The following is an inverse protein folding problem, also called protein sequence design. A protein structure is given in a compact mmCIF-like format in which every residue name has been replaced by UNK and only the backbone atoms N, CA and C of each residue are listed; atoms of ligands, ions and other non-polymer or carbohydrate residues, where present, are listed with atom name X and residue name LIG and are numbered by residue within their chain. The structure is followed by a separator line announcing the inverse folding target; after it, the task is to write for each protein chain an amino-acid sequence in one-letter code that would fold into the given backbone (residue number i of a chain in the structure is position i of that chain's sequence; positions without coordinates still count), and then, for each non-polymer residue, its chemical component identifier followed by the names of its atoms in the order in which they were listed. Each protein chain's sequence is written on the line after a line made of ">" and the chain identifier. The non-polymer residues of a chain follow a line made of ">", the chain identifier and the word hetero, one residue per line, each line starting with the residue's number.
data_IF_257164116597
#
_entry.id   IF_257164116597
#
_cell.length_a   1.000
_cell.length_b   1.000
_cell.length_c   1.000
_cell.angle_alpha   90.00
_cell.angle_beta   90.00
_cell.angle_gamma   90.00
#
_symmetry.space_group_name_H-M   'P 1'
#
loop_
_entity.id
_entity.type
_entity.pdbx_description
1 polymer ?
#
# COMPACT_ATOMS: atom_id res chain seq x y z
N UNK A 1 1.40 25.60 4.80
CA UNK A 1 -0.07 25.85 5.78
C UNK A 1 0.28 24.50 6.80
N UNK A 2 1.02 25.15 8.33
CA UNK A 2 1.01 24.00 8.66
C UNK A 2 -0.23 23.37 9.65
N UNK A 3 -1.07 22.30 9.39
CA UNK A 3 -2.44 21.98 9.70
C UNK A 3 -2.02 21.14 11.13
N UNK A 4 -2.71 22.01 12.16
CA UNK A 4 -2.42 21.42 13.58
C UNK A 4 -3.21 20.11 13.68
N UNK A 5 -2.49 19.36 13.66
CA UNK A 5 -2.80 18.04 14.27
C UNK A 5 -3.00 17.92 15.08
N UNK A 6 -4.56 17.96 16.07
CA UNK A 6 -4.39 17.50 17.36
C UNK A 6 -4.13 15.95 17.59
N UNK A 7 -3.36 16.35 18.91
CA UNK A 7 -3.03 14.66 19.36
C UNK A 7 -3.60 14.34 20.43
N UNK A 8 -4.56 13.73 19.69
CA UNK A 8 -5.46 12.55 20.00
C UNK A 8 -4.84 11.49 20.46
N UNK A 9 -3.93 11.25 21.66
CA UNK A 9 -3.90 10.56 22.14
C UNK A 9 -4.42 9.06 21.92
N UNK A 10 -5.19 8.47 20.81
CA UNK A 10 -6.19 6.81 20.95
C UNK A 10 -5.43 6.07 21.11
N UNK A 11 -5.63 5.94 22.22
CA UNK A 11 -5.44 4.09 22.96
C UNK A 11 -6.14 3.37 22.04
N UNK A 12 -5.75 2.36 21.08
CA UNK A 12 -6.56 1.51 20.63
C UNK A 12 -6.68 0.22 21.11
N UNK A 13 -7.75 -0.09 21.80
CA UNK A 13 -8.02 -1.26 22.33
C UNK A 13 -7.90 -2.03 21.66
N UNK A 14 -6.96 -3.72 21.53
CA UNK A 14 -6.76 -4.53 21.07
C UNK A 14 -7.81 -5.49 21.70
N UNK A 15 -9.14 -6.09 20.82
CA UNK A 15 -9.64 -6.95 22.07
C UNK A 15 -9.57 -8.30 21.92
N UNK A 16 -9.14 -8.67 20.83
CA UNK A 16 -8.17 -9.90 20.36
C UNK A 16 -7.11 -10.24 21.47
N UNK A 17 -6.19 -9.39 21.96
CA UNK A 17 -5.04 -9.58 22.87
C UNK A 17 -5.63 -8.81 23.94
N UNK A 18 -6.87 -7.93 24.59
CA UNK A 18 -7.22 -7.65 25.81
C UNK A 18 -5.88 -6.65 26.32
N UNK A 19 -5.06 -6.11 25.36
CA UNK A 19 -4.37 -5.18 25.57
C UNK A 19 -4.52 -3.83 24.60
N UNK A 20 -4.42 -3.11 25.59
CA UNK A 20 -4.64 -1.42 25.32
C UNK A 20 -2.44 -0.65 24.45
N UNK A 21 -2.95 -1.18 22.94
CA UNK A 21 -1.90 -0.44 22.59
C UNK A 21 -1.56 0.95 22.69
N UNK A 22 -0.75 1.56 23.00
CA UNK A 22 -0.53 3.10 23.14
C UNK A 22 0.08 3.36 21.69
N UNK A 23 -1.14 3.84 20.66
CA UNK A 23 -0.48 4.53 19.79
C UNK A 23 -0.70 5.94 19.76
N UNK A 24 0.41 6.27 19.92
CA UNK A 24 1.14 7.96 20.23
C UNK A 24 1.81 7.77 18.48
N UNK A 25 1.30 8.85 17.33
CA UNK A 25 2.05 9.08 16.27
C UNK A 25 2.97 10.07 16.71
N UNK A 26 3.83 9.64 17.15
CA UNK A 26 4.82 10.75 17.56
C UNK A 26 5.18 11.99 15.72
N UNK A 27 4.00 12.82 16.44
CA UNK A 27 4.48 13.50 15.11
C UNK A 27 5.79 14.73 15.50
N UNK A 28 7.02 13.84 15.45
CA UNK A 28 8.16 14.81 15.01
C UNK A 28 7.67 16.20 13.73
N UNK A 29 8.66 17.22 14.23
CA UNK A 29 8.58 18.21 13.08
C UNK A 29 9.66 18.08 12.46
N UNK A 30 10.10 17.08 12.45
CA UNK A 30 10.70 16.62 11.46
C UNK A 30 10.03 16.38 9.87
N UNK A 31 10.45 17.32 8.90
CA UNK A 31 9.86 17.09 6.99
C UNK A 31 9.92 15.54 6.75
N UNK A 32 9.06 15.27 6.56
CA UNK A 32 8.98 13.88 6.09
C UNK A 32 9.79 13.86 4.74
N UNK A 33 10.78 12.84 5.17
CA UNK A 33 11.70 12.87 3.97
C UNK A 33 11.21 11.76 3.04
N UNK A 34 10.69 12.12 2.16
CA UNK A 34 10.07 10.90 1.37
C UNK A 34 12.13 9.93 1.28
N UNK A 35 11.21 8.87 0.77
CA UNK A 35 12.55 8.27 0.36
C UNK A 35 13.02 7.69 -0.86
N UNK A 36 14.14 7.86 -1.20
CA UNK A 36 13.99 7.71 -2.49
C UNK A 36 14.60 5.81 -2.37
N UNK A 37 14.19 4.78 -3.77
CA UNK A 37 14.46 3.92 -4.14
C UNK A 37 16.10 3.33 -3.85
N UNK A 38 17.09 4.32 -3.75
CA UNK A 38 18.21 4.02 -2.90
C UNK A 38 18.32 3.90 -2.02
N UNK A 39 17.56 4.27 -0.88
CA UNK A 39 17.36 4.17 0.51
C UNK A 39 17.10 2.70 0.61
N UNK A 40 16.28 2.03 -0.56
CA UNK A 40 16.05 0.80 -0.22
C UNK A 40 17.05 -0.11 -0.49
N UNK A 41 17.66 -0.19 -1.62
CA UNK A 41 18.33 -0.80 -2.87
C UNK A 41 19.88 0.19 -3.30
N UNK A 42 20.80 -0.14 -2.58
CA UNK A 42 21.85 0.95 -2.78
C UNK A 42 22.37 1.15 -4.27
N UNK A 43 22.12 0.23 -5.58
CA UNK A 43 21.97 0.50 -6.82
C UNK A 43 20.53 0.35 -7.38
N UNK A 44 19.82 0.74 -6.91
CA UNK A 44 18.51 0.13 -7.51
C UNK A 44 18.66 1.26 -9.23
N UNK A 45 18.04 0.95 -10.16
CA UNK A 45 17.58 1.00 -11.47
C UNK A 45 16.15 0.78 -11.70
N UNK A 46 15.39 0.13 -11.68
CA UNK A 46 13.76 -0.18 -11.60
C UNK A 46 13.47 -0.81 -10.35
N UNK A 47 11.74 -0.46 -10.91
CA UNK A 47 10.73 -0.03 -9.50
C UNK A 47 9.82 -1.06 -10.32
N UNK A 48 9.49 -2.25 -9.69
CA UNK A 48 8.24 -3.34 -10.46
C UNK A 48 7.46 -2.85 -10.09
N UNK A 49 5.85 -2.54 -10.03
CA UNK A 49 4.84 -2.73 -9.58
C UNK A 49 3.96 -3.24 -9.79
N UNK A 50 3.14 -4.04 -8.95
CA UNK A 50 2.22 -5.20 -8.88
C UNK A 50 1.39 -4.47 -8.54
N UNK A 51 -0.41 -5.06 -9.05
CA UNK A 51 -1.40 -4.83 -8.47
C UNK A 51 -2.35 -5.78 -8.15
N UNK A 52 -3.41 -6.26 -7.52
CA UNK A 52 -4.68 -6.74 -7.30
C UNK A 52 -5.72 -6.33 -7.04
N UNK A 53 -6.59 -6.96 -7.83
CA UNK A 53 -8.12 -6.09 -7.89
C UNK A 53 -8.45 -7.20 -6.79
N UNK A 54 -9.34 -6.13 -5.72
CA UNK A 54 -10.71 -6.59 -4.62
C UNK A 54 -11.66 -7.29 -5.66
N UNK A 55 -12.51 -9.05 -5.40
CA UNK A 55 -13.32 -9.38 -5.38
C UNK A 55 -14.59 -8.44 -4.98
N UNK A 56 -14.89 -7.84 -6.57
CA UNK A 56 -16.12 -6.97 -6.47
C UNK A 56 -17.33 -7.19 -5.23
N UNK A 57 -17.75 -9.10 -5.25
CA UNK A 57 -18.75 -9.21 -3.93
C UNK A 57 -18.48 -8.94 -2.90
N UNK A 58 -17.30 -8.77 -1.94
CA UNK A 58 -16.95 -8.18 -0.91
C UNK A 58 -17.40 -7.04 -0.80
N UNK A 59 -17.56 -5.68 -1.73
CA UNK A 59 -17.39 -4.38 -1.70
C UNK A 59 -18.97 -4.27 -1.60
N UNK A 60 -19.63 -5.02 -2.67
CA UNK A 60 -21.55 -5.22 -2.75
C UNK A 60 -22.07 -5.50 -1.41
N UNK A 61 -21.76 -6.42 -0.88
CA UNK A 61 -22.06 -7.04 0.87
C UNK A 61 -21.70 -5.92 1.42
N UNK A 62 -20.73 -5.01 1.57
CA UNK A 62 -20.66 -3.54 2.43
C UNK A 62 -21.28 -3.37 2.41
N UNK A 63 -22.96 -2.98 1.35
CA UNK A 63 -24.00 -2.09 1.74
C UNK A 63 -24.94 -2.35 2.50
N UNK A 64 -25.11 -3.79 3.28
CA UNK A 64 -26.42 -4.34 3.94
C UNK A 64 -26.38 -4.30 4.95
N UNK A 65 -25.57 -4.40 5.81
CA UNK A 65 -25.66 -4.45 7.27
C UNK A 65 -23.71 -3.55 8.12
N UNK A 66 -23.98 -2.92 9.25
CA UNK A 66 -22.55 -2.42 9.20
C UNK A 66 -21.50 -3.39 9.75
N UNK A 67 -21.99 -4.46 10.52
CA UNK A 67 -21.24 -5.04 11.42
C UNK A 67 -20.46 -6.44 10.88
N UNK A 68 -21.40 -7.06 9.80
CA UNK A 68 -21.31 -7.98 9.16
C UNK A 68 -20.60 -7.81 7.78
N UNK A 69 -20.65 -6.39 7.22
CA UNK A 69 -20.09 -6.21 5.91
C UNK A 69 -18.66 -5.88 5.66
N UNK A 70 -17.94 -5.23 7.15
CA UNK A 70 -16.75 -5.29 6.83
C UNK A 70 -15.65 -6.24 7.14
N UNK A 71 -16.42 -7.26 8.19
CA UNK A 71 -15.59 -8.80 7.53
C UNK A 71 -15.20 -9.12 6.40
N UNK A 72 -15.93 -9.49 5.27
CA UNK A 72 -15.47 -9.70 3.65
C UNK A 72 -14.76 -8.83 3.49
N UNK A 73 -15.02 -7.61 3.59
CA UNK A 73 -14.38 -6.47 2.91
C UNK A 73 -12.59 -6.94 3.66
N UNK A 74 -12.93 -6.32 5.06
CA UNK A 74 -11.06 -6.47 5.40
C UNK A 74 -10.42 -7.74 5.24
N UNK A 75 -11.40 -9.22 5.39
CA UNK A 75 -10.43 -10.55 4.42
C UNK A 75 -10.13 -10.35 3.47
N UNK A 76 -10.91 -9.54 2.59
CA UNK A 76 -10.26 -9.78 0.87
C UNK A 76 -9.02 -8.56 0.81
N UNK A 77 -9.00 -7.33 1.67
CA UNK A 77 -8.20 -6.45 1.71
C UNK A 77 -6.56 -7.20 2.22
N UNK A 78 -7.10 -8.03 3.22
CA UNK A 78 -5.59 -9.16 3.84
C UNK A 78 -5.24 -9.86 2.66
N UNK A 79 -5.93 -10.79 2.40
CA UNK A 79 -6.12 -12.06 1.06
C UNK A 79 -5.07 -11.33 0.40
N UNK A 80 -6.16 -9.83 -0.50
CA UNK A 80 -4.90 -9.36 -1.52
C UNK A 80 -3.89 -9.10 -1.11
N UNK A 81 -3.34 -8.72 -0.04
CA UNK A 81 -1.69 -8.48 0.33
C UNK A 81 -1.62 -9.79 0.25
N UNK A 82 -1.51 -10.64 1.01
CA UNK A 82 -1.28 -11.90 1.41
C UNK A 82 -0.53 -12.20 -0.32
N UNK A 83 -1.55 -12.49 -1.50
CA UNK A 83 -1.45 -12.74 -2.39
C UNK A 83 -0.42 -12.21 -3.28
N UNK A 84 0.05 -10.64 -3.45
CA UNK A 84 0.94 -9.46 -3.73
C UNK A 84 2.11 -10.11 -2.82
N UNK A 85 1.95 -10.38 -1.29
CA UNK A 85 3.69 -10.39 -1.50
C UNK A 85 4.01 -11.75 -2.00
N UNK A 86 3.05 -12.75 -2.13
CA UNK A 86 3.63 -14.35 -2.90
C UNK A 86 3.65 -14.03 -3.85
N UNK A 87 3.56 -13.43 -4.94
CA UNK A 87 3.91 -12.66 -6.44
C UNK A 87 5.18 -12.13 -6.43
N UNK A 88 5.06 -10.79 -5.14
CA UNK A 88 6.45 -10.36 -4.90
C UNK A 88 7.76 -11.29 -4.59
N UNK A 89 7.49 -12.30 -3.84
CA UNK A 89 8.25 -12.99 -3.62
C UNK A 89 8.91 -14.15 -4.85
N UNK A 90 7.95 -14.32 -5.57
CA UNK A 90 8.57 -15.25 -6.99
C UNK A 90 8.96 -14.62 -7.79
N UNK A 91 9.04 -13.16 -7.75
CA UNK A 91 9.97 -12.46 -8.70
C UNK A 91 10.88 -12.26 -8.13
N UNK A 92 11.01 -11.49 -6.89
CA UNK A 92 11.86 -11.33 -6.53
C UNK A 92 13.00 -12.55 -6.31
N UNK A 93 12.71 -13.73 -5.69
CA UNK A 93 13.48 -14.58 -6.36
C UNK A 93 14.16 -15.57 -7.30
N UNK A 94 12.98 -14.50 -8.82
CA UNK A 94 13.63 -15.57 -9.97
C UNK A 94 14.48 -14.13 -10.34
N UNK A 95 14.63 -13.07 -9.92
CA UNK A 95 15.47 -12.07 -10.14
C UNK A 95 17.02 -12.58 -9.36
N UNK A 96 17.06 -12.98 -8.31
CA UNK A 96 18.09 -13.24 -7.17
C UNK A 96 18.74 -14.52 -7.58
N UNK A 97 17.74 -15.47 -8.22
CA UNK A 97 18.56 -16.22 -8.96
C UNK A 97 19.00 -16.60 -9.97
N UNK A 98 19.11 -14.66 -10.74
CA UNK A 98 19.93 -14.37 -11.97
C UNK A 98 20.75 -13.92 -11.42
N UNK A 99 21.23 -13.54 -10.66
CA UNK A 99 22.34 -12.67 -10.23
C UNK A 99 22.00 -11.06 -9.88
N UNK A 100 20.41 -11.06 -10.16
CA UNK A 100 20.45 -9.49 -9.70
C UNK A 100 19.91 -9.19 -8.31
N UNK A 101 20.38 -8.08 -7.55
CA UNK A 101 19.58 -8.16 -6.47
C UNK A 101 18.23 -7.14 -6.33
N UNK A 102 16.97 -8.03 -5.71
CA UNK A 102 15.89 -7.41 -5.76
C UNK A 102 15.21 -8.06 -4.20
N UNK A 103 14.19 -6.87 -4.20
CA UNK A 103 13.60 -6.68 -2.49
C UNK A 103 12.45 -6.12 -2.94
N UNK A 104 11.42 -6.11 -2.21
CA UNK A 104 10.29 -5.84 -1.76
C UNK A 104 9.99 -4.58 -0.94
N UNK A 105 9.05 -3.57 -1.47
CA UNK A 105 8.72 -2.25 -0.79
C UNK A 105 7.33 -2.05 -0.56
N UNK A 106 7.39 -2.25 0.98
CA UNK A 106 5.57 -2.08 1.17
C UNK A 106 5.00 -0.92 0.65
N UNK A 107 5.84 -0.04 0.72
CA UNK A 107 5.52 1.69 0.73
C UNK A 107 6.66 2.69 0.73
N UNK A 108 6.99 2.95 -0.65
CA UNK A 108 8.03 3.82 -1.49
C UNK A 108 7.92 5.16 -0.80
N UNK A 109 6.96 5.62 -0.53
CA UNK A 109 6.65 7.20 0.54
C UNK A 109 7.25 7.14 1.64
N UNK A 110 7.42 5.82 2.00
CA UNK A 110 7.89 5.90 3.53
C UNK A 110 6.55 6.12 4.89
N UNK A 111 5.43 6.30 3.92
CA UNK A 111 3.96 6.42 4.82
C UNK A 111 3.65 4.77 5.39
N UNK A 112 2.30 4.84 6.34
CA UNK A 112 2.00 3.49 6.75
C UNK A 112 1.58 2.74 5.67
N UNK A 113 2.09 1.35 6.01
CA UNK A 113 1.23 0.67 4.56
C UNK A 113 0.02 0.11 5.85
N UNK A 114 -0.40 0.30 6.68
CA UNK A 114 -1.52 0.16 7.07
C UNK A 114 -2.23 1.03 7.79
N UNK A 115 -3.67 0.97 8.03
CA UNK A 115 -4.51 2.33 8.55
C UNK A 115 -4.98 2.10 9.80
N UNK A 116 -4.83 2.55 10.73
CA UNK A 116 -5.71 2.19 12.48
C UNK A 116 -7.27 2.84 12.11
N UNK A 117 -7.87 1.64 12.63
CA UNK A 117 -9.58 2.08 12.27
C UNK A 117 -10.01 1.84 13.92
N UNK A 118 -11.13 2.35 14.26
CA UNK A 118 -12.21 1.54 15.66
C UNK A 118 -11.87 0.03 14.91
N UNK A 119 -11.88 -0.33 13.94
CA UNK A 119 -12.06 -1.99 13.78
C UNK A 119 -11.33 -2.76 13.62
N UNK A 120 -10.23 -2.31 14.00
CA UNK A 120 -8.55 -2.84 13.64
C UNK A 120 -8.13 -1.99 12.79
N UNK A 121 -6.13 -2.86 12.48
CA UNK A 121 -5.64 -2.56 11.78
C UNK A 121 -5.84 -2.94 10.42
N UNK A 122 -6.09 -1.98 9.56
CA UNK A 122 -6.78 -2.39 7.48
C UNK A 122 -5.19 -1.58 7.31
N UNK A 123 -4.64 -2.83 5.61
CA UNK A 123 -3.72 -2.30 4.86
C UNK A 123 -4.20 -1.06 4.39
N UNK A 124 -3.39 0.11 4.32
CA UNK A 124 -3.48 0.82 3.76
C UNK A 124 -3.36 1.25 2.10
N UNK A 125 -4.94 1.14 1.39
CA UNK A 125 -4.88 1.20 -0.24
C UNK A 125 -3.86 2.83 -1.00
N UNK A 126 -3.39 3.41 0.01
CA UNK A 126 -2.32 4.65 -0.62
C UNK A 126 -1.00 3.77 -0.02
N UNK A 127 -1.02 2.43 -0.05
CA UNK A 127 0.57 2.32 0.26
C UNK A 127 1.05 1.97 -1.63
N UNK A 128 2.27 2.58 -1.96
CA UNK A 128 2.63 2.40 -3.33
C UNK A 128 1.66 3.31 -4.32
N UNK A 129 0.66 4.07 -3.55
CA UNK A 129 0.02 5.01 -4.90
C UNK A 129 0.79 5.82 -5.77
N UNK A 130 1.58 6.39 -5.76
CA UNK A 130 2.86 7.50 -6.27
C UNK A 130 3.15 6.19 -7.43
N UNK A 131 3.98 5.26 -6.72
CA UNK A 131 4.90 3.92 -7.65
C UNK A 131 3.68 3.41 -8.28
N UNK A 132 2.36 3.11 -8.26
CA UNK A 132 1.67 2.82 -9.42
C UNK A 132 1.50 3.73 -10.37
N UNK A 133 1.51 5.22 -9.92
CA UNK A 133 1.05 6.51 -10.86
C UNK A 133 1.97 6.15 -11.81
N UNK A 134 3.64 6.60 -11.43
CA UNK A 134 4.73 6.49 -11.90
C UNK A 134 4.82 4.98 -12.96
N UNK A 135 4.41 3.92 -12.58
CA UNK A 135 4.39 3.29 -13.00
C UNK A 135 3.02 3.05 -14.36
N UNK A 136 2.66 4.16 -14.80
CA UNK A 136 1.25 3.89 -15.66
C UNK A 136 0.74 2.92 -15.15
N UNK A 137 0.06 2.51 -14.16
CA UNK A 137 -1.03 1.79 -13.60
C UNK A 137 -1.89 2.72 -13.85
N UNK A 138 -2.13 3.66 -12.73
CA UNK A 138 -3.30 4.71 -12.15
C UNK A 138 -2.68 5.66 -11.86
N UNK A 139 -4.19 6.95 -11.83
CA UNK A 139 -3.90 8.28 -11.48
C UNK A 139 -4.53 8.69 -9.76
N UNK A 140 -3.50 9.40 -9.42
CA UNK A 140 -4.05 9.79 -8.14
C UNK A 140 -5.65 10.69 -7.95
N UNK A 141 -6.68 10.08 -7.39
CA UNK A 141 -7.67 10.90 -6.83
C UNK A 141 -7.53 12.19 -5.52
N UNK A 142 -8.29 12.61 -5.63
CA UNK A 142 -8.38 14.10 -4.66
C UNK A 142 -8.35 13.54 -3.44
N UNK A 143 -8.94 11.82 -2.92
CA UNK A 143 -8.68 11.01 -1.75
C UNK A 143 -7.56 10.84 -1.55
N UNK A 144 -6.52 10.87 -2.60
CA UNK A 144 -4.99 9.97 -2.49
C UNK A 144 -4.60 9.35 -2.91
N UNK A 145 -5.85 7.93 -3.28
CA UNK A 145 -5.98 6.33 -3.68
C UNK A 145 -5.73 6.60 -5.04
N UNK A 146 -5.00 5.64 -5.56
CA UNK A 146 -4.61 5.54 -6.87
C UNK A 146 -6.25 4.67 -7.18
N UNK A 147 -6.23 5.14 -8.87
CA UNK A 147 -7.22 5.16 -9.68
C UNK A 147 -7.32 4.42 -10.68
N UNK A 148 -7.40 2.83 -11.06
CA UNK A 148 -7.22 2.49 -12.29
C UNK A 148 -8.03 2.29 -13.25
N UNK A 149 -7.45 2.58 -14.64
CA UNK A 149 -8.89 2.14 -15.69
C UNK A 149 -9.19 0.75 -15.33
N UNK A 150 -10.71 0.90 -15.17
CA UNK A 150 -11.75 -0.92 -14.98
C UNK A 150 -11.78 -1.29 -13.60
N UNK A 151 -11.08 -1.03 -13.09
CA UNK A 151 -11.35 -1.10 -11.35
C UNK A 151 -11.40 -0.12 -10.35
N UNK A 152 -11.31 0.94 -10.90
CA UNK A 152 -11.19 2.28 -9.63
C UNK A 152 -9.91 2.16 -8.88
N UNK A 153 -10.65 2.16 -7.16
CA UNK A 153 -9.88 2.31 -6.67
C UNK A 153 -9.78 1.02 -5.66
N UNK A 154 -10.62 0.07 -6.23
CA UNK A 154 -10.50 -1.74 -5.91
C UNK A 154 -9.65 -2.14 -5.66
N UNK A 155 -8.35 -1.82 -5.36
CA UNK A 155 -7.13 -2.29 -5.77
C UNK A 155 -6.19 -2.27 -4.72
N UNK A 156 -5.17 -3.22 -4.40
CA UNK A 156 -3.70 -2.78 -4.00
C UNK A 156 -2.19 -2.71 -5.05
N UNK A 157 -1.50 -2.48 -4.34
CA UNK A 157 -0.16 -2.06 -4.96
C UNK A 157 0.44 -2.28 -4.43
N UNK A 158 2.23 -3.79 -4.77
CA UNK A 158 3.19 -3.57 -4.28
C UNK A 158 4.30 -3.22 -5.31
N UNK A 159 4.92 -2.60 -4.94
CA UNK A 159 6.35 -2.45 -5.25
C UNK A 159 7.97 -3.49 -5.60
N UNK A 160 8.39 -3.80 -6.22
CA UNK A 160 9.72 -4.89 -5.89
C UNK A 160 10.86 -3.29 -6.48
N UNK A 161 11.85 -3.36 -5.73
CA UNK A 161 12.99 -2.78 -6.23
C UNK A 161 14.23 -3.47 -6.93
N UNK A 162 14.90 -3.55 -7.79
CA UNK A 162 16.05 -4.09 -8.42
C UNK A 162 17.32 -3.29 -8.96
N UNK A 163 17.80 -4.11 -8.89
CA UNK A 163 19.64 -3.42 -9.81
C UNK A 163 19.37 -3.79 -11.29
N UNK A 164 18.19 -4.49 -11.34
CA UNK A 164 17.97 -5.24 -12.89
C UNK A 164 17.32 -3.64 -13.69
N UNK A 165 17.71 -3.24 -15.03
CA UNK A 165 17.23 -2.11 -15.75
C UNK A 165 16.11 -2.94 -16.64
N UNK A 166 15.13 -2.34 -16.52
CA UNK A 166 13.95 -2.53 -17.36
C UNK A 166 14.01 -1.43 -18.27
N UNK A 167 12.63 -1.22 -19.21
CA UNK A 167 12.31 -0.21 -20.24
C UNK A 167 11.36 0.18 -19.31
N UNK A 168 11.07 1.82 -19.02
CA UNK A 168 9.92 2.33 -18.47
C UNK A 168 8.85 1.90 -19.19
N UNK A 169 7.85 1.66 -18.08
CA UNK A 169 6.74 1.74 -18.80
C UNK A 169 6.01 3.29 -19.53
N UNK A 170 4.54 3.53 -20.33
CA UNK A 170 4.24 5.34 -20.46
C UNK A 170 3.45 5.14 -19.38
N UNK A 171 3.59 6.24 -18.63
CA UNK A 171 2.40 7.05 -18.14
C UNK A 171 0.99 6.79 -18.57
N UNK A 172 0.18 6.90 -17.40
CA UNK A 172 -1.57 6.70 -18.01
C UNK A 172 -1.44 7.96 -18.90
N UNK A 173 -2.51 8.24 -20.10
CA UNK A 173 -2.64 9.41 -20.27
C UNK A 173 -3.86 9.93 -20.00
N UNK A 174 -3.61 11.84 -19.31
CA UNK A 174 -4.96 12.15 -19.08
C UNK A 174 -6.47 12.21 -20.04
N UNK A 175 -7.04 11.48 -19.58
CA UNK A 175 -8.61 11.00 -20.38
C UNK A 175 -9.78 12.30 -19.80
#
# INVERSE_FOLDING_TARGET
>A
KKFPLQQQKETVYDAANNIYMPYSPEIKDEEIKLKSPEDYLGNAKSIIVIGLHFPDASIDTAKITPAETVGPYAFAQFETLNLLNDAAYKIIKRLNDSGYKADYCYDLTGLSSFVLSSRGILPDMRANAFAAMLAGLAHIGKNGCPITPGFGQRQRFLSIITDFHFSNDPLLEDK
#
